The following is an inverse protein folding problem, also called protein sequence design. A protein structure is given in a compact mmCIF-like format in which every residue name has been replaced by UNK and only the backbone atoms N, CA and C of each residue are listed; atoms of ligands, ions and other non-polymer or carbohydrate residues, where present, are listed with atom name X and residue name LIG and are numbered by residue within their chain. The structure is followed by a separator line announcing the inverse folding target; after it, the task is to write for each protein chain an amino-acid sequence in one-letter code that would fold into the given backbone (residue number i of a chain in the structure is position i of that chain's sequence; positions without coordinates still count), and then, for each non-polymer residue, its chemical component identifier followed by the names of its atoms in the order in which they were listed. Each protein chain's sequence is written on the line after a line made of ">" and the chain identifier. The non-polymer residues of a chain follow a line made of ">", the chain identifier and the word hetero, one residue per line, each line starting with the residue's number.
data_IF_283897399752
#
_entry.id   IF_283897399752
#
_cell.length_a   1.000
_cell.length_b   1.000
_cell.length_c   1.000
_cell.angle_alpha   90.00
_cell.angle_beta   90.00
_cell.angle_gamma   90.00
#
_symmetry.space_group_name_H-M   'P 1'
#
loop_
_entity.id
_entity.type
_entity.pdbx_description
1 polymer ?
#
# COMPACT_ATOMS: atom_id res chain seq x y z
N UNK A 1 26.36 -5.37 20.89
CA UNK A 1 24.94 -4.56 20.27
C UNK A 1 25.28 -3.35 20.12
N UNK A 2 25.76 -3.36 19.08
CA UNK A 2 25.92 -1.86 18.50
C UNK A 2 24.93 -1.27 17.18
N UNK A 3 24.29 -0.52 17.47
CA UNK A 3 22.86 -0.16 16.87
C UNK A 3 23.80 0.29 15.53
N UNK A 4 24.26 1.27 15.50
CA UNK A 4 24.97 2.24 15.29
C UNK A 4 25.74 1.43 13.91
N UNK A 5 26.23 0.64 14.04
CA UNK A 5 26.87 -0.25 13.46
C UNK A 5 26.10 -1.06 11.95
N UNK A 6 25.05 -1.45 12.64
CA UNK A 6 23.85 -1.67 11.69
C UNK A 6 23.20 -0.90 11.09
N UNK A 7 22.98 0.65 11.31
CA UNK A 7 22.46 1.53 10.60
C UNK A 7 23.50 1.97 10.12
N UNK A 8 25.11 1.98 9.86
CA UNK A 8 25.94 2.11 8.74
C UNK A 8 26.23 1.63 7.31
N UNK A 9 25.66 0.05 7.76
CA UNK A 9 25.75 -1.27 6.76
C UNK A 9 24.84 -0.50 5.58
N UNK A 10 25.10 -1.21 4.03
CA UNK A 10 24.63 -0.93 2.91
C UNK A 10 23.48 -2.26 2.95
N UNK A 11 22.47 -2.03 2.58
CA UNK A 11 21.71 -3.14 1.74
C UNK A 11 21.97 -4.10 1.56
N UNK A 12 23.22 -4.13 0.69
CA UNK A 12 23.90 -5.12 0.17
C UNK A 12 24.73 -6.01 0.78
N UNK A 13 24.94 -5.17 1.97
CA UNK A 13 26.01 -6.36 3.41
C UNK A 13 25.03 -6.49 3.79
N UNK A 14 24.33 -6.18 4.20
CA UNK A 14 23.26 -6.86 5.45
C UNK A 14 22.58 -8.04 4.56
N UNK A 15 22.69 -8.72 3.54
CA UNK A 15 21.85 -9.17 2.17
C UNK A 15 22.84 -10.17 2.33
N UNK A 16 24.15 -9.62 1.92
CA UNK A 16 25.37 -10.73 2.13
C UNK A 16 25.41 -11.57 3.12
N UNK A 17 25.23 -11.02 4.66
CA UNK A 17 25.04 -11.69 5.74
C UNK A 17 24.17 -12.81 6.80
N UNK A 18 22.92 -11.96 6.04
CA UNK A 18 21.45 -13.17 6.40
C UNK A 18 20.74 -13.42 5.12
N UNK A 19 21.08 -13.29 4.06
CA UNK A 19 20.15 -13.41 3.00
C UNK A 19 19.39 -12.34 2.19
N UNK A 20 18.90 -12.61 0.99
CA UNK A 20 17.69 -11.78 0.80
C UNK A 20 16.56 -10.94 2.04
N UNK A 21 16.64 -11.67 3.02
CA UNK A 21 15.84 -11.08 4.40
C UNK A 21 16.63 -10.42 5.03
N UNK A 22 18.09 -10.80 5.23
CA UNK A 22 19.13 -9.71 5.53
C UNK A 22 18.87 -8.35 5.31
N UNK A 23 18.19 -7.77 4.40
CA UNK A 23 17.58 -6.59 4.17
C UNK A 23 16.69 -6.20 4.62
N UNK A 24 15.76 -6.95 5.35
CA UNK A 24 14.42 -6.48 6.50
C UNK A 24 15.42 -5.99 7.62
N UNK A 25 16.55 -6.07 8.04
CA UNK A 25 16.63 -5.36 8.98
C UNK A 25 16.42 -3.96 9.07
N UNK A 26 16.68 -3.41 7.48
CA UNK A 26 15.97 -1.94 7.39
C UNK A 26 14.73 -1.32 8.46
N UNK A 27 13.77 -2.49 8.59
CA UNK A 27 12.34 -2.30 9.34
C UNK A 27 13.08 -1.96 10.61
N UNK A 28 13.42 -2.96 11.36
CA UNK A 28 13.70 -2.52 12.61
C UNK A 28 14.36 -1.37 13.20
N UNK A 29 15.53 -1.61 11.93
CA UNK A 29 15.83 0.15 12.33
C UNK A 29 14.99 1.77 12.02
N UNK A 30 14.06 1.88 11.34
CA UNK A 30 12.82 2.35 11.03
C UNK A 30 11.91 2.27 12.23
N UNK A 31 11.74 1.52 13.33
CA UNK A 31 11.32 1.20 14.16
C UNK A 31 12.24 1.85 15.45
N UNK A 32 13.03 1.29 15.47
CA UNK A 32 14.27 1.98 16.62
C UNK A 32 14.61 3.60 16.04
N UNK A 33 14.19 3.78 14.97
CA UNK A 33 14.05 6.14 14.95
C UNK A 33 12.90 6.03 15.12
N UNK A 34 12.26 5.33 15.16
CA UNK A 34 10.43 6.01 15.85
C UNK A 34 10.36 6.06 17.55
N UNK A 35 11.38 5.48 18.01
CA UNK A 35 11.44 5.15 19.30
C UNK A 35 12.36 6.67 20.18
N UNK A 36 11.99 6.60 21.30
CA UNK A 36 12.70 8.11 22.07
C UNK A 36 13.95 7.19 22.18
N UNK A 37 15.27 8.15 22.81
CA UNK A 37 16.01 7.91 23.64
C UNK A 37 16.25 6.49 24.40
N UNK A 38 15.67 7.01 25.38
CA UNK A 38 14.66 6.05 26.75
C UNK A 38 13.64 5.06 25.93
N UNK A 39 13.63 3.95 26.37
CA UNK A 39 12.57 2.61 25.86
C UNK A 39 12.69 1.92 26.97
N UNK A 40 11.72 1.33 27.53
CA UNK A 40 11.23 -0.08 27.86
C UNK A 40 11.00 -1.14 27.30
N UNK A 41 11.72 -2.58 27.36
CA UNK A 41 11.21 -3.12 26.17
C UNK A 41 10.28 -4.20 27.50
N UNK A 42 8.97 -4.31 26.77
CA UNK A 42 7.73 -4.89 27.37
C UNK A 42 7.68 -6.19 27.09
N UNK A 43 7.97 -6.49 26.03
CA UNK A 43 8.05 -8.00 25.55
C UNK A 43 8.71 -8.17 24.33
N UNK A 44 9.61 -9.53 24.48
CA UNK A 44 10.79 -9.87 23.39
C UNK A 44 10.32 -11.06 23.15
N UNK A 45 10.32 -12.02 22.00
CA UNK A 45 9.99 -13.20 21.91
C UNK A 45 10.68 -13.91 20.66
N UNK A 46 11.24 -14.77 20.64
CA UNK A 46 12.27 -15.38 18.93
C UNK A 46 11.71 -17.17 19.08
N UNK A 47 11.61 -17.16 18.42
CA UNK A 47 11.61 -18.78 17.58
C UNK A 47 12.04 -19.21 16.62
N UNK A 48 12.58 -20.33 15.95
CA UNK A 48 12.81 -20.70 14.49
C UNK A 48 12.02 -22.40 14.18
N UNK A 49 10.73 -21.76 13.87
CA UNK A 49 9.54 -22.79 13.20
C UNK A 49 10.36 -23.79 12.19
N UNK A 50 11.58 -23.07 11.35
CA UNK A 50 11.80 -23.92 10.37
C UNK A 50 13.46 -23.42 9.84
N UNK A 51 13.84 -22.90 8.78
CA UNK A 51 14.99 -22.14 8.47
C UNK A 51 15.00 -20.85 8.73
N UNK A 52 13.73 -19.94 9.46
CA UNK A 52 13.56 -18.70 9.55
C UNK A 52 13.34 -18.39 10.65
N UNK A 53 14.08 -17.41 11.48
CA UNK A 53 13.85 -17.13 12.54
C UNK A 53 12.92 -16.13 12.93
N UNK A 54 11.66 -15.98 13.52
CA UNK A 54 10.63 -15.32 13.96
C UNK A 54 10.83 -14.84 15.00
N UNK A 55 10.83 -12.96 14.94
CA UNK A 55 11.22 -12.26 16.27
C UNK A 55 9.81 -11.12 16.75
N UNK A 56 9.18 -11.19 17.86
CA UNK A 56 8.38 -10.26 18.00
C UNK A 56 9.60 -9.39 19.24
N UNK A 57 8.77 -7.86 19.07
CA UNK A 57 9.56 -7.17 20.25
C UNK A 57 8.36 -5.48 20.36
N UNK A 58 7.95 -5.64 21.53
CA UNK A 58 7.35 -4.22 22.26
C UNK A 58 8.09 -3.28 22.92
N UNK A 59 8.05 -2.40 22.27
CA UNK A 59 8.49 -1.35 23.36
C UNK A 59 8.25 0.03 23.53
N UNK A 60 8.00 0.46 24.72
CA UNK A 60 7.17 1.82 25.24
C UNK A 60 8.17 2.70 25.44
N UNK A 61 7.71 4.18 24.60
CA UNK A 61 8.51 4.86 25.03
C UNK A 61 8.83 5.81 26.11
N UNK A 62 9.63 5.87 27.14
CA UNK A 62 9.53 6.69 28.17
C UNK A 62 9.69 8.17 28.62
N UNK A 63 10.13 8.87 27.39
CA UNK A 63 10.27 9.95 27.40
C UNK A 63 8.70 10.96 26.78
N UNK A 64 8.23 12.05 27.35
CA UNK A 64 7.17 12.27 27.21
C UNK A 64 6.79 13.02 25.17
N UNK A 65 5.69 12.88 25.39
CA UNK A 65 5.65 12.83 23.91
C UNK A 65 5.69 14.98 23.41
N UNK A 66 6.26 15.42 24.33
CA UNK A 66 6.24 16.87 24.38
C UNK A 66 6.88 17.91 23.32
N UNK A 67 7.96 17.30 22.41
CA UNK A 67 8.34 17.69 21.61
C UNK A 67 7.49 18.20 20.17
N UNK A 68 7.51 20.07 20.31
CA UNK A 68 7.31 20.32 19.22
C UNK A 68 7.67 19.61 17.94
N UNK A 69 6.97 18.76 17.23
CA UNK A 69 7.65 18.55 15.85
C UNK A 69 7.37 19.46 14.69
N UNK A 70 6.56 19.81 15.05
CA UNK A 70 6.55 20.76 13.91
C UNK A 70 7.32 21.33 13.16
N UNK A 71 8.54 21.31 13.32
CA UNK A 71 9.57 21.51 12.11
C UNK A 71 10.06 20.09 11.82
N UNK A 72 10.39 19.23 12.34
CA UNK A 72 10.45 17.92 12.44
C UNK A 72 10.23 17.99 11.04
N UNK A 73 8.56 17.30 11.20
CA UNK A 73 7.28 16.82 10.17
C UNK A 73 7.95 17.70 9.19
N UNK A 74 7.54 18.84 9.09
CA UNK A 74 7.80 19.85 7.81
C UNK A 74 9.12 19.80 7.21
N UNK A 75 10.46 19.37 7.59
CA UNK A 75 11.37 18.91 7.07
C UNK A 75 11.51 17.59 6.20
N UNK A 76 10.56 16.48 7.27
CA UNK A 76 10.79 15.56 6.74
C UNK A 76 9.48 15.60 5.29
N UNK A 77 8.44 16.03 5.16
CA UNK A 77 7.50 16.41 4.30
C UNK A 77 8.62 17.07 3.24
N UNK A 78 8.97 17.96 3.27
CA UNK A 78 10.24 18.43 1.98
C UNK A 78 10.84 17.23 1.65
N UNK A 79 11.63 16.55 2.35
CA UNK A 79 12.59 15.39 1.59
C UNK A 79 11.64 15.05 1.17
N UNK A 80 10.66 14.29 1.69
CA UNK A 80 10.17 12.90 1.11
C UNK A 80 9.79 13.81 -0.10
N UNK A 81 9.19 15.16 -0.53
CA UNK A 81 8.59 15.82 -1.60
C UNK A 81 9.77 15.71 -3.07
N UNK A 82 10.86 15.71 -1.96
CA UNK A 82 12.47 15.72 -3.43
C UNK A 82 12.63 13.95 -3.69
N UNK A 83 12.48 13.62 -2.76
CA UNK A 83 12.72 12.19 -3.14
C UNK A 83 12.03 11.21 -4.12
N UNK A 84 10.55 11.87 -3.79
CA UNK A 84 9.63 11.15 -4.70
C UNK A 84 9.41 12.10 -5.74
N UNK A 85 10.03 13.46 -5.92
CA UNK A 85 9.98 13.86 -7.47
C UNK A 85 9.95 13.25 -8.52
N UNK A 86 10.88 12.67 -8.48
CA UNK A 86 11.36 11.42 -9.78
C UNK A 86 10.37 10.72 -9.97
N UNK A 87 9.90 10.09 -8.94
CA UNK A 87 8.59 9.22 -8.93
C UNK A 87 7.10 9.50 -9.80
N UNK A 88 6.93 10.52 -9.02
CA UNK A 88 5.64 11.43 -9.06
C UNK A 88 5.69 11.53 -10.96
N UNK A 89 7.04 12.58 -11.44
CA UNK A 89 7.42 12.78 -12.72
C UNK A 89 7.32 11.86 -13.75
N UNK A 90 7.46 10.28 -13.68
CA UNK A 90 7.45 9.67 -13.76
C UNK A 90 6.15 9.09 -14.98
N UNK A 91 6.22 9.58 -16.40
CA UNK A 91 4.77 9.22 -17.34
C UNK A 91 4.73 7.91 -17.00
N UNK A 92 3.47 8.11 -16.92
CA UNK A 92 2.53 6.63 -16.68
C UNK A 92 2.21 5.58 -15.82
N UNK A 93 3.31 6.36 -14.45
CA UNK A 93 2.79 6.17 -12.85
C UNK A 93 1.64 6.90 -12.80
N UNK A 94 1.06 5.96 -11.27
CA UNK A 94 -0.10 7.00 -10.63
C UNK A 94 0.02 6.27 -8.82
N UNK A 95 1.58 7.34 -8.69
CA UNK A 95 1.46 6.80 -7.23
C UNK A 95 0.64 6.55 -6.32
N UNK A 96 0.50 5.70 -5.32
CA UNK A 96 -0.33 6.08 -4.00
C UNK A 96 0.10 6.77 -2.92
N UNK A 97 0.16 8.22 -2.23
CA UNK A 97 0.48 8.86 -1.56
C UNK A 97 -0.38 8.95 -0.10
N UNK A 98 0.13 9.94 0.77
CA UNK A 98 -0.36 9.95 2.12
C UNK A 98 -1.45 10.26 1.70
N UNK A 99 -1.88 11.73 0.75
CA UNK A 99 -2.82 12.39 0.45
C UNK A 99 -3.99 11.39 0.04
N UNK A 100 -3.70 10.57 -1.07
CA UNK A 100 -4.76 9.69 -2.03
C UNK A 100 -5.17 8.71 -0.80
N UNK A 101 -4.41 8.56 0.18
CA UNK A 101 -4.88 6.96 1.13
C UNK A 101 -5.28 7.96 2.28
N UNK A 102 -5.31 9.20 2.75
CA UNK A 102 -6.37 9.66 3.45
C UNK A 102 -7.83 9.45 3.02
N UNK A 103 -7.78 10.76 1.87
CA UNK A 103 -9.03 10.34 1.26
C UNK A 103 -9.60 9.39 0.47
N UNK A 104 -9.51 8.62 0.20
CA UNK A 104 -10.18 7.32 -0.29
C UNK A 104 -10.31 6.39 1.06
N UNK A 105 -9.15 6.66 2.57
CA UNK A 105 -9.65 5.71 3.80
C UNK A 105 -10.86 5.07 4.02
N UNK A 106 -12.04 6.15 3.67
CA UNK A 106 -13.44 5.25 3.96
C UNK A 106 -13.87 4.25 3.33
N UNK A 107 -13.49 4.40 1.96
CA UNK A 107 -13.48 3.42 0.67
C UNK A 107 -12.97 2.57 0.98
N UNK A 108 -11.72 2.49 1.33
CA UNK A 108 -10.45 1.44 1.38
C UNK A 108 -11.20 0.57 2.42
N UNK A 109 -12.02 0.79 3.19
CA UNK A 109 -12.17 0.29 4.87
C UNK A 109 -13.00 -0.43 4.56
N UNK A 110 -14.21 0.14 3.46
CA UNK A 110 -15.09 -0.55 3.39
C UNK A 110 -15.07 -1.83 2.15
N UNK A 111 -14.55 -1.61 1.19
CA UNK A 111 -13.96 -2.99 0.69
C UNK A 111 -12.95 -3.92 1.31
N UNK A 112 -12.29 -3.25 2.25
CA UNK A 112 -11.63 -4.49 2.77
C UNK A 112 -12.75 -5.25 3.65
N UNK A 113 -13.66 -4.62 4.12
CA UNK A 113 -14.72 -5.48 5.27
C UNK A 113 -15.58 -6.49 4.48
N UNK A 114 -15.31 -5.91 3.25
CA UNK A 114 -15.75 -7.57 2.23
C UNK A 114 -15.29 -8.65 2.23
N UNK A 115 -14.10 -8.84 3.25
CA UNK A 115 -13.20 -9.93 3.11
C UNK A 115 -14.13 -10.61 4.59
N UNK A 116 -14.87 -10.27 5.41
CA UNK A 116 -15.67 -10.26 6.34
C UNK A 116 -17.21 -10.95 5.69
N UNK A 117 -17.64 -12.74 5.66
CA UNK A 117 -18.74 -13.29 5.10
C UNK A 117 -20.07 -12.59 5.35
N UNK A 118 -20.28 -12.15 6.72
CA UNK A 118 -21.71 -11.40 6.63
C UNK A 118 -21.64 -10.06 5.93
N UNK A 119 -20.60 -9.28 5.43
CA UNK A 119 -20.43 -7.68 5.36
C UNK A 119 -20.60 -8.27 3.31
N UNK A 120 -20.07 -9.34 3.27
CA UNK A 120 -19.83 -9.45 1.63
C UNK A 120 -21.36 -9.83 1.60
N UNK A 121 -22.04 -10.84 2.19
CA UNK A 121 -23.55 -11.35 1.79
C UNK A 121 -24.30 -9.92 1.79
N UNK A 122 -24.08 -9.24 2.85
CA UNK A 122 -25.54 -7.89 2.95
C UNK A 122 -24.73 -7.11 1.36
N UNK A 123 -23.59 -6.65 1.38
CA UNK A 123 -23.31 -6.28 -0.23
C UNK A 123 -23.72 -7.21 -1.38
N UNK A 124 -23.57 -8.11 -1.73
CA UNK A 124 -24.14 -8.96 -2.61
C UNK A 124 -25.55 -9.05 -2.85
N UNK A 125 -26.69 -9.30 -2.04
CA UNK A 125 -28.03 -8.62 -2.02
C UNK A 125 -28.45 -7.67 -1.68
N UNK A 126 -27.88 -6.40 -1.70
CA UNK A 126 -27.98 -4.91 -1.79
C UNK A 126 -26.55 -3.93 -1.71
N UNK A 127 -26.54 -3.85 -2.57
CA UNK A 127 -25.05 -2.89 -2.72
C UNK A 127 -26.01 -1.56 -2.18
N UNK A 128 -26.64 -1.08 -2.24
CA UNK A 128 -27.00 0.28 -2.42
C UNK A 128 -27.61 0.39 -0.35
N UNK A 129 -27.72 -0.41 0.34
CA UNK A 129 -27.81 -0.67 1.79
C UNK A 129 -26.57 -0.50 2.32
N UNK A 130 -25.49 -1.24 1.49
CA UNK A 130 -24.40 -1.57 2.06
C UNK A 130 -23.73 -0.53 1.80
N UNK A 131 -23.47 0.52 1.10
CA UNK A 131 -23.00 2.13 0.77
C UNK A 131 -23.68 2.76 1.96
N UNK A 132 -24.68 2.81 1.93
CA UNK A 132 -25.52 3.64 3.01
C UNK A 132 -24.69 3.29 4.58
N UNK A 133 -25.18 2.37 4.66
CA UNK A 133 -24.22 1.63 6.12
C UNK A 133 -22.94 1.86 6.09
N UNK A 134 -22.11 1.94 5.79
CA UNK A 134 -20.34 2.41 5.34
C UNK A 134 -20.76 3.93 5.20
N UNK A 135 -21.60 4.70 5.08
CA UNK A 135 -21.74 6.72 5.28
C UNK A 135 -20.52 6.48 3.68
N UNK A 136 -20.90 5.75 2.93
CA UNK A 136 -20.07 6.17 1.56
C UNK A 136 -20.80 7.31 0.96
N UNK A 137 -20.44 8.18 0.55
CA UNK A 137 -20.56 9.60 -0.62
C UNK A 137 -20.62 9.20 -1.94
N UNK A 138 -21.49 9.73 -2.01
CA UNK A 138 -22.09 9.50 -3.83
C UNK A 138 -21.17 9.02 -4.98
N UNK A 139 -19.98 9.85 -4.81
CA UNK A 139 -19.39 9.42 -5.76
C UNK A 139 -18.42 8.83 -5.52
N UNK A 140 -18.20 8.18 -4.44
CA UNK A 140 -17.63 6.81 -3.62
C UNK A 140 -17.93 5.35 -4.02
N UNK A 141 -19.87 5.58 -3.81
CA UNK A 141 -20.32 4.56 -4.33
C UNK A 141 -20.87 4.35 -5.42
N UNK A 142 -20.99 5.52 -6.19
CA UNK A 142 -20.95 5.33 -7.73
C UNK A 142 -19.43 4.86 -8.46
N UNK A 143 -17.97 5.00 -8.38
CA UNK A 143 -16.92 4.30 -8.44
C UNK A 143 -17.43 2.91 -8.43
N UNK A 144 -17.81 2.49 -7.17
CA UNK A 144 -17.94 1.16 -7.03
C UNK A 144 -18.91 0.64 -7.74
N UNK A 145 -20.12 0.89 -8.04
CA UNK A 145 -21.59 0.64 -8.33
C UNK A 145 -20.98 -0.01 -10.18
N UNK A 146 -20.33 1.13 -10.63
CA UNK A 146 -19.93 1.52 -12.18
C UNK A 146 -18.64 0.54 -12.12
N UNK A 147 -18.32 -0.08 -11.39
CA UNK A 147 -17.00 -1.09 -11.52
C UNK A 147 -16.28 -0.53 -11.94
N UNK A 148 -16.13 0.63 -11.83
CA UNK A 148 -14.89 1.71 -12.37
C UNK A 148 -13.65 1.66 -11.89
N UNK A 149 -13.02 0.41 -12.54
CA UNK A 149 -11.51 -0.02 -11.98
C UNK A 149 -10.25 0.68 -11.80
N UNK A 150 -10.66 1.31 -13.04
CA UNK A 150 -9.64 2.32 -13.08
C UNK A 150 -9.58 3.92 -12.08
N UNK A 151 -11.25 4.21 -12.47
CA UNK A 151 -11.45 5.52 -11.63
C UNK A 151 -11.25 5.01 -10.08
N UNK A 152 -11.45 4.05 -9.25
CA UNK A 152 -11.00 3.22 -7.77
C UNK A 152 -9.50 3.73 -7.85
N UNK A 153 -8.71 3.35 -8.55
CA UNK A 153 -7.55 3.45 -8.40
C UNK A 153 -7.27 5.12 -8.26
N UNK A 154 -7.44 5.88 -9.60
CA UNK A 154 -7.09 7.21 -9.42
C UNK A 154 -7.88 7.48 -8.42
N UNK A 155 -8.74 7.61 -7.83
CA UNK A 155 -9.43 7.97 -6.38
C UNK A 155 -8.30 7.68 -5.23
N UNK A 156 -7.86 6.51 -5.19
CA UNK A 156 -6.82 6.29 -4.14
C UNK A 156 -7.59 4.95 -3.17
N UNK A 157 -8.00 3.98 -4.49
CA UNK A 157 -8.27 2.86 -3.59
C UNK A 157 -6.75 1.93 -3.80
N UNK A 158 -6.10 1.61 -2.98
CA UNK A 158 -5.36 0.40 -3.17
C UNK A 158 -5.59 -0.84 -3.80
N UNK A 159 -4.80 -1.43 -4.85
CA UNK A 159 -4.97 -2.43 -5.16
C UNK A 159 -5.35 -3.46 -5.70
N UNK A 160 -5.07 -4.30 -4.13
CA UNK A 160 -5.28 -5.43 -3.17
C UNK A 160 -6.94 -5.26 -2.69
N UNK A 161 -7.47 -4.07 -2.94
CA UNK A 161 -9.14 -3.53 -2.56
C UNK A 161 -10.00 -3.99 -3.99
N UNK A 162 -9.09 -3.70 -4.92
CA UNK A 162 -9.70 -3.65 -6.41
C UNK A 162 -9.87 -5.48 -6.66
N UNK A 163 -8.66 -6.28 -6.13
CA UNK A 163 -8.76 -8.05 -6.39
C UNK A 163 -9.89 -8.55 -5.55
N UNK A 164 -9.61 -7.88 -4.43
CA UNK A 164 -10.84 -8.30 -3.22
C UNK A 164 -12.84 -7.66 -3.82
N UNK A 165 -12.45 -6.29 -4.22
CA UNK A 165 -13.95 -6.18 -4.97
C UNK A 165 -14.34 -7.55 -6.43
N UNK A 166 -13.45 -7.39 -7.07
CA UNK A 166 -13.27 -8.18 -8.47
C UNK A 166 -13.53 -9.63 -7.67
N UNK A 167 -12.69 -10.75 -6.86
CA UNK A 167 -13.36 -11.59 -6.46
C UNK A 167 -14.89 -11.70 -6.15
N UNK A 168 -15.18 -10.57 -5.32
CA UNK A 168 -16.48 -10.73 -4.36
C UNK A 168 -17.86 -10.69 -6.16
N UNK A 169 -17.73 -9.90 -7.10
CA UNK A 169 -18.47 -9.70 -8.04
C UNK A 169 -18.38 -10.63 -9.37
N UNK A 170 -17.35 -11.62 -9.00
CA UNK A 170 -17.34 -12.59 -10.17
C UNK A 170 -16.53 -11.81 -11.45
N UNK A 171 -15.74 -10.88 -11.23
CA UNK A 171 -14.67 -10.49 -12.01
C UNK A 171 -12.87 -10.50 -12.23
N UNK A 172 -12.64 -11.33 -12.85
CA UNK A 172 -11.19 -11.50 -12.88
C UNK A 172 -10.27 -10.64 -12.68
N UNK A 173 -9.21 -11.03 -11.73
CA UNK A 173 -8.04 -10.17 -12.07
C UNK A 173 -7.40 -9.50 -13.35
N UNK A 174 -7.94 -10.55 -14.61
CA UNK A 174 -7.38 -10.28 -15.85
C UNK A 174 -8.29 -9.24 -16.55
N UNK A 175 -9.61 -8.89 -16.04
CA UNK A 175 -10.76 -8.03 -16.41
C UNK A 175 -9.90 -6.57 -15.73
N UNK A 176 -9.90 -6.52 -15.01
CA UNK A 176 -9.39 -5.51 -13.67
C UNK A 176 -7.94 -4.62 -14.18
N UNK A 177 -7.15 -5.60 -14.95
CA UNK A 177 -6.08 -5.28 -15.09
C UNK A 177 -6.23 -4.54 -16.81
N UNK A 178 -7.17 -4.82 -17.63
CA UNK A 178 -7.21 -4.50 -19.16
C UNK A 178 -8.16 -3.17 -18.83
N UNK A 179 -8.75 -3.36 -18.15
CA UNK A 179 -9.82 -2.33 -17.63
C UNK A 179 -9.23 -0.84 -17.15
N UNK A 180 -8.13 -1.02 -16.47
CA UNK A 180 -6.94 -0.15 -15.93
C UNK A 180 -6.25 0.11 -16.82
N UNK A 181 -6.06 -0.66 -18.17
CA UNK A 181 -5.48 0.01 -19.17
C UNK A 181 -6.17 0.63 -20.45
N UNK A 182 -7.62 0.52 -19.90
CA UNK A 182 -8.06 1.14 -21.05
C UNK A 182 -8.57 0.01 -21.98
N UNK A 183 -7.99 -1.27 -22.36
CA UNK A 183 -8.37 -2.19 -23.33
C UNK A 183 -9.51 -3.41 -23.06
N UNK A 184 -10.20 -3.77 -23.80
CA UNK A 184 -11.03 -5.07 -24.07
C UNK A 184 -9.96 -6.15 -23.14
N UNK A 185 -10.01 -7.31 -22.51
CA UNK A 185 -10.25 -8.52 -22.06
C UNK A 185 -9.16 -9.23 -23.36
N UNK A 186 -9.55 -9.25 -24.45
CA UNK A 186 -9.26 -10.11 -25.45
C UNK A 186 -8.47 -8.85 -26.15
N UNK A 187 -7.88 -7.67 -26.49
CA UNK A 187 -6.75 -6.64 -26.56
C UNK A 187 -5.60 -6.91 -25.47
N UNK A 188 -5.88 -6.68 -24.25
CA UNK A 188 -5.16 -7.12 -23.16
C UNK A 188 -4.27 -8.30 -22.75
N UNK A 189 -4.63 -9.34 -23.65
CA UNK A 189 -4.44 -10.93 -23.19
C UNK A 189 -3.37 -10.77 -24.56
N UNK A 190 -3.75 -10.76 -26.18
CA UNK A 190 -2.80 -10.36 -26.87
C UNK A 190 -1.44 -9.69 -26.85
N UNK A 191 -1.55 -8.25 -25.57
CA UNK A 191 -0.55 -7.82 -25.79
C UNK A 191 0.06 -7.98 -24.24
N UNK A 192 -0.28 -8.09 -23.31
CA UNK A 192 0.14 -8.58 -22.17
C UNK A 192 1.68 -8.54 -21.88
N UNK A 193 2.31 -9.64 -22.68
CA UNK A 193 3.69 -10.03 -22.46
C UNK A 193 4.20 -9.77 -23.71
N UNK A 194 3.95 -8.93 -24.71
CA UNK A 194 4.45 -8.21 -25.60
C UNK A 194 5.46 -7.62 -25.62
N UNK A 195 6.58 -7.09 -26.19
CA UNK A 195 7.57 -6.67 -26.44
C UNK A 195 7.01 -5.02 -26.65
N UNK A 196 6.64 -4.06 -25.76
CA UNK A 196 5.76 -2.76 -25.76
C UNK A 196 4.70 -2.54 -24.70
N UNK A 197 4.36 -3.92 -24.56
CA UNK A 197 3.52 -3.76 -23.77
C UNK A 197 3.30 -2.99 -22.52
N UNK A 198 2.21 -2.30 -22.57
CA UNK A 198 2.05 -0.82 -21.44
C UNK A 198 1.26 -1.37 -20.01
N UNK A 199 1.98 -0.96 -19.02
CA UNK A 199 1.67 -1.78 -17.59
C UNK A 199 1.14 -0.27 -16.89
N UNK A 200 0.98 0.41 -17.30
CA UNK A 200 0.22 1.68 -16.57
C UNK A 200 -1.14 1.98 -16.39
N UNK A 201 -1.98 2.54 -15.34
CA UNK A 201 -2.87 3.39 -15.04
C UNK A 201 -3.11 4.53 -15.61
N UNK A 202 -2.04 5.14 -16.13
CA UNK A 202 -2.02 6.83 -16.51
C UNK A 202 -2.63 6.53 -18.39
N UNK A 203 -2.48 5.89 -18.82
CA UNK A 203 -3.16 5.33 -20.37
C UNK A 203 -1.69 5.03 -21.43
N UNK A 204 -2.73 4.88 -22.31
CA UNK A 204 -1.48 4.17 -23.12
C UNK A 204 -0.35 5.29 -24.27
N UNK A 205 -0.76 6.81 -24.18
CA UNK A 205 0.18 7.99 -24.26
C UNK A 205 1.53 7.89 -23.62
N UNK A 206 1.39 7.51 -22.30
CA UNK A 206 2.64 7.78 -21.32
C UNK A 206 4.11 6.98 -21.16
N UNK A 207 4.00 5.64 -22.01
CA UNK A 207 5.01 5.34 -22.50
C UNK A 207 5.85 5.37 -23.35
N UNK A 208 5.78 6.09 -24.57
CA UNK A 208 5.92 5.65 -25.69
C UNK A 208 6.80 7.14 -26.28
N UNK A 209 6.92 7.91 -25.06
CA UNK A 209 7.63 9.42 -25.52
C UNK A 209 8.79 9.48 -24.92
#
# INVERSE_FOLDING_TARGET
>A
NDPEQLASMTQAELASLGGMEGAEVIMWLVMRGALSANVRKVHQSYYLPSMTGIATAIYENQAPHNADNSGTIARHRAHMATELHGAVALQGTYPFDLERSVKAYRLNRFLHGLIVPEQRARFLVDEEAAYAAAGLPAHESALVRERNWRGLIHYGVIFFMLEKLGAVVGVSNLHIYAAMRGESLEDFQKTRNAPGALYSVAGPLAWNK
#
